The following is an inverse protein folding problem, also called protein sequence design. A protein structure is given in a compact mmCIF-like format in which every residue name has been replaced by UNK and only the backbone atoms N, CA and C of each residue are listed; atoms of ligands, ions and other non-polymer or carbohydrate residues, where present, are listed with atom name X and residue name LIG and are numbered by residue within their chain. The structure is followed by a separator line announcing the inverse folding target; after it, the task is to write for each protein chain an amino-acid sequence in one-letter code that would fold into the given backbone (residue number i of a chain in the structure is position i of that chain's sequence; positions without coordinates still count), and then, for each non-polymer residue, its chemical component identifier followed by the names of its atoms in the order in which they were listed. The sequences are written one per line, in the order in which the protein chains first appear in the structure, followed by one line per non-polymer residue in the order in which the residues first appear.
data_IF_448453030886
#
_entry.id   IF_448453030886
#
_cell.length_a   1.000
_cell.length_b   1.000
_cell.length_c   1.000
_cell.angle_alpha   90.00
_cell.angle_beta   90.00
_cell.angle_gamma   90.00
#
_symmetry.space_group_name_H-M   'P 1'
#
loop_
_entity.id
_entity.type
_entity.pdbx_description
1 polymer ?
#
# COMPACT_ATOMS: atom_id res chain seq x y z
N UNK A 1 -13.76 37.26 -18.03
CA UNK A 1 -12.75 37.97 -17.32
C UNK A 1 -11.84 37.22 -16.44
N UNK A 2 -10.86 36.87 -17.13
CA UNK A 2 -9.71 36.08 -16.70
C UNK A 2 -8.87 36.18 -15.43
N UNK A 3 -9.22 35.46 -14.47
CA UNK A 3 -8.54 36.15 -12.73
C UNK A 3 -6.45 36.36 -13.45
N UNK A 4 -6.41 37.93 -12.84
CA UNK A 4 -5.32 37.56 -13.27
C UNK A 4 -3.80 37.32 -12.58
N UNK A 5 -4.56 36.70 -11.31
CA UNK A 5 -3.92 35.86 -10.08
C UNK A 5 -3.81 34.38 -10.24
N UNK A 6 -4.51 34.04 -11.49
CA UNK A 6 -4.65 32.62 -11.71
C UNK A 6 -2.92 31.82 -12.25
N UNK A 7 -2.09 32.99 -12.44
CA UNK A 7 -0.97 32.19 -13.15
C UNK A 7 0.12 31.99 -11.90
N UNK A 8 0.06 32.30 -10.70
CA UNK A 8 0.84 32.80 -9.41
C UNK A 8 1.19 31.08 -8.40
N UNK A 9 0.45 30.60 -9.14
CA UNK A 9 -0.12 28.92 -8.47
C UNK A 9 -0.44 27.83 -9.17
N UNK A 10 0.59 27.04 -9.14
CA UNK A 10 0.69 25.65 -9.52
C UNK A 10 0.46 24.67 -8.70
N UNK A 11 -0.67 23.96 -9.38
CA UNK A 11 -1.12 22.19 -8.31
C UNK A 11 -0.18 21.44 -9.13
N UNK A 12 0.80 21.17 -7.86
CA UNK A 12 1.63 19.87 -7.95
C UNK A 12 1.23 18.52 -7.30
N UNK A 13 0.75 17.08 -7.42
CA UNK A 13 -0.26 15.83 -7.12
C UNK A 13 0.76 14.77 -7.01
N UNK A 14 1.15 14.44 -6.27
CA UNK A 14 1.90 13.04 -6.39
C UNK A 14 1.02 12.06 -5.39
N UNK A 15 0.44 10.99 -5.74
CA UNK A 15 -0.06 9.95 -5.41
C UNK A 15 0.83 8.50 -4.58
N UNK A 16 0.43 8.53 -3.42
CA UNK A 16 0.29 6.56 -3.03
C UNK A 16 -0.65 6.30 -2.51
N UNK A 17 -0.74 5.36 -3.26
CA UNK A 17 -2.01 4.01 -3.43
C UNK A 17 -1.60 2.55 -2.85
N UNK A 18 -2.30 2.51 -1.80
CA UNK A 18 -2.21 0.69 -1.15
C UNK A 18 -3.38 0.09 -2.11
N UNK A 19 -2.27 -0.82 -2.24
CA UNK A 19 -3.51 -2.21 -3.13
C UNK A 19 -3.47 -3.50 -2.22
N UNK A 20 -4.52 -3.90 -1.82
CA UNK A 20 -4.67 -5.06 -0.91
C UNK A 20 -4.35 -6.21 -2.02
N UNK A 21 -3.60 -7.28 -2.11
CA UNK A 21 -3.15 -8.19 -2.78
C UNK A 21 -3.88 -9.50 -2.66
N UNK A 22 -4.56 -10.00 -3.24
CA UNK A 22 -5.23 -11.32 -3.23
C UNK A 22 -4.65 -12.28 -3.08
N UNK A 23 -4.02 -12.66 -1.84
CA UNK A 23 -3.31 -13.93 -1.75
C UNK A 23 -4.27 -15.09 -0.56
N UNK A 24 -4.33 -16.01 -0.44
CA UNK A 24 -5.24 -17.08 0.58
C UNK A 24 -4.59 -16.33 1.74
N UNK A 25 -3.22 -16.24 2.18
CA UNK A 25 -2.92 -16.21 3.74
C UNK A 25 -1.84 -14.71 3.41
N UNK A 26 -1.97 -14.30 4.74
CA UNK A 26 -1.17 -13.03 4.59
C UNK A 26 0.14 -13.07 4.23
N UNK A 27 0.73 -11.34 4.51
CA UNK A 27 2.11 -11.85 4.00
C UNK A 27 3.30 -12.08 4.65
N UNK A 28 3.23 -12.75 6.28
CA UNK A 28 4.24 -13.21 7.12
C UNK A 28 3.66 -14.40 7.90
N UNK A 29 2.52 -14.53 7.60
CA UNK A 29 1.97 -15.54 8.11
C UNK A 29 1.21 -16.49 7.46
N UNK A 30 0.96 -18.04 8.48
CA UNK A 30 -0.41 -18.56 7.18
C UNK A 30 -1.98 -18.44 7.46
N UNK A 31 -2.28 -17.40 8.30
CA UNK A 31 -3.51 -16.68 8.38
C UNK A 31 -4.21 -16.18 7.36
N UNK A 32 -5.42 -16.66 7.75
CA UNK A 32 -5.90 -16.39 5.86
C UNK A 32 -6.57 -15.07 5.45
N UNK A 33 -6.37 -14.41 4.27
CA UNK A 33 -6.55 -12.81 4.56
C UNK A 33 -8.05 -12.70 3.60
N UNK A 34 -8.73 -13.52 3.89
CA UNK A 34 -10.61 -13.75 3.67
C UNK A 34 -11.04 -12.42 3.91
N UNK A 35 -11.96 -11.36 3.25
CA UNK A 35 -12.97 -10.35 3.75
C UNK A 35 -14.25 -11.14 4.11
N UNK A 36 -14.78 -10.45 4.99
CA UNK A 36 -15.74 -10.37 5.74
C UNK A 36 -15.94 -11.59 6.10
N UNK A 37 -15.44 -12.07 7.02
CA UNK A 37 -15.37 -13.06 8.07
C UNK A 37 -15.76 -12.57 9.38
N UNK A 38 -16.37 -13.09 10.55
CA UNK A 38 -16.59 -12.49 11.67
C UNK A 38 -14.97 -12.30 12.32
N UNK A 39 -15.49 -11.51 13.20
CA UNK A 39 -13.99 -10.22 13.94
C UNK A 39 -13.15 -10.86 14.57
N UNK A 40 -11.75 -10.76 14.34
CA UNK A 40 -10.83 -11.68 15.10
C UNK A 40 -10.77 -13.04 14.79
N UNK A 41 -11.50 -13.67 13.65
CA UNK A 41 -11.08 -15.38 13.66
C UNK A 41 -10.15 -15.44 12.70
N UNK A 42 -9.29 -13.99 12.09
CA UNK A 42 -8.29 -14.43 11.14
C UNK A 42 -6.58 -13.99 11.58
N UNK A 43 -6.24 -13.98 12.69
CA UNK A 43 -5.26 -12.89 13.55
C UNK A 43 -4.69 -14.08 14.28
N UNK A 44 -3.13 -14.41 13.77
CA UNK A 44 -2.45 -15.22 14.11
C UNK A 44 -1.27 -14.90 15.37
N UNK A 45 -0.82 -15.50 16.14
CA UNK A 45 0.44 -15.15 17.09
C UNK A 45 1.98 -14.31 16.14
N UNK A 46 1.90 -14.60 15.30
CA UNK A 46 2.52 -13.60 14.17
C UNK A 46 1.94 -12.19 13.90
N UNK A 47 1.00 -11.90 13.33
CA UNK A 47 0.20 -10.97 13.42
C UNK A 47 -0.36 -9.83 14.34
N UNK A 48 0.11 -10.57 15.64
CA UNK A 48 0.21 -10.01 16.82
C UNK A 48 1.05 -9.68 17.38
N UNK A 49 2.25 -10.17 16.84
CA UNK A 49 3.82 -9.75 17.20
C UNK A 49 4.12 -10.34 18.58
N UNK A 50 3.73 -11.37 19.17
CA UNK A 50 3.72 -12.34 20.35
C UNK A 50 5.66 -12.26 20.16
N UNK A 51 6.00 -12.86 21.57
CA UNK A 51 7.25 -12.78 21.92
C UNK A 51 7.91 -14.37 21.29
N UNK A 52 9.19 -14.35 20.50
CA UNK A 52 9.65 -15.04 20.05
C UNK A 52 9.27 -15.87 18.43
N UNK A 53 7.88 -15.12 17.91
CA UNK A 53 7.65 -14.79 16.25
C UNK A 53 8.45 -14.26 15.43
N UNK A 54 9.01 -14.92 14.27
CA UNK A 54 9.89 -14.72 13.17
C UNK A 54 8.77 -14.92 11.43
N UNK A 55 8.91 -13.30 11.05
CA UNK A 55 7.72 -13.39 10.19
C UNK A 55 8.20 -14.55 8.75
N UNK A 56 7.45 -14.95 7.80
CA UNK A 56 8.60 -15.56 6.83
C UNK A 56 7.36 -15.05 5.60
N UNK A 57 8.13 -14.69 4.44
CA UNK A 57 7.25 -14.28 3.62
C UNK A 57 6.55 -14.88 2.42
N UNK A 58 5.70 -14.29 2.42
CA UNK A 58 4.52 -14.95 1.11
C UNK A 58 4.84 -14.75 -0.27
N UNK A 59 5.80 -16.27 -1.12
CA UNK A 59 6.07 -16.06 -2.17
C UNK A 59 5.06 -15.61 -2.76
N UNK A 60 3.49 -15.25 -3.04
CA UNK A 60 2.57 -15.12 -3.81
C UNK A 60 2.58 -13.76 -3.93
N UNK A 61 2.87 -12.83 -2.66
CA UNK A 61 2.83 -11.41 -2.45
C UNK A 61 4.24 -10.83 -3.59
N UNK A 62 4.88 -11.75 -3.41
CA UNK A 62 6.39 -11.28 -4.12
C UNK A 62 6.26 -11.46 -5.41
N UNK A 63 5.65 -12.39 -6.07
CA UNK A 63 4.92 -12.64 -7.59
C UNK A 63 3.94 -11.27 -7.96
N UNK A 64 3.34 -11.37 -6.97
CA UNK A 64 2.26 -10.46 -7.59
C UNK A 64 2.64 -8.77 -7.82
N UNK A 65 3.72 -8.48 -6.59
CA UNK A 65 4.50 -7.33 -7.15
C UNK A 65 5.16 -6.94 -8.01
N UNK A 66 6.39 -8.25 -8.27
CA UNK A 66 6.96 -8.41 -9.92
C UNK A 66 6.11 -8.11 -10.68
N UNK A 67 4.63 -8.96 -10.92
CA UNK A 67 4.29 -8.93 -12.25
C UNK A 67 3.38 -7.57 -12.29
N UNK A 68 3.37 -6.72 -11.49
CA UNK A 68 3.37 -5.19 -11.26
C UNK A 68 4.21 -4.61 -11.62
N UNK A 69 5.45 -4.43 -10.82
CA UNK A 69 6.38 -4.00 -11.66
C UNK A 69 7.00 -4.15 -12.95
N UNK A 70 6.69 -5.21 -13.89
CA UNK A 70 6.95 -6.01 -15.05
C UNK A 70 5.82 -5.18 -15.91
N UNK A 71 4.82 -4.58 -15.65
CA UNK A 71 3.54 -4.19 -16.43
C UNK A 71 3.73 -2.56 -16.37
N UNK A 72 4.28 -2.33 -15.42
CA UNK A 72 4.90 -0.43 -15.79
C UNK A 72 5.84 -0.44 -16.16
N UNK A 73 6.73 -1.62 -16.90
CA UNK A 73 8.67 -1.26 -17.03
C UNK A 73 9.46 -0.96 -16.19
N UNK A 74 8.82 -1.40 -14.91
CA UNK A 74 10.29 -0.81 -13.64
C UNK A 74 11.21 -1.80 -13.65
N UNK A 75 11.92 -1.33 -13.39
CA UNK A 75 13.18 -2.07 -12.58
C UNK A 75 12.82 -2.77 -11.63
N UNK A 76 12.73 -3.76 -11.52
CA UNK A 76 13.04 -5.29 -10.07
C UNK A 76 13.93 -5.77 -9.93
N UNK A 77 14.00 -5.15 -8.38
CA UNK A 77 15.21 -5.68 -7.15
C UNK A 77 15.33 -7.08 -7.40
N UNK A 78 16.43 -7.19 -7.43
CA UNK A 78 16.83 -9.20 -7.25
C UNK A 78 17.11 -9.30 -5.72
N UNK A 79 17.81 -8.19 -4.62
CA UNK A 79 18.12 -8.35 -3.43
C UNK A 79 16.80 -6.90 -2.75
N UNK A 80 15.77 -7.49 -2.88
CA UNK A 80 14.89 -6.44 -1.95
C UNK A 80 14.98 -6.73 -0.31
N UNK A 81 15.14 -5.99 0.37
CA UNK A 81 15.54 -5.71 2.11
C UNK A 81 13.68 -4.76 2.56
N UNK A 82 13.17 -5.33 3.63
CA UNK A 82 12.10 -5.22 4.64
C UNK A 82 12.93 -4.77 5.59
N UNK A 83 12.54 -3.41 6.00
CA UNK A 83 13.19 -2.54 7.42
C UNK A 83 11.39 -2.90 8.42
N UNK A 84 11.77 -1.91 9.27
CA UNK A 84 10.83 -2.04 10.27
C UNK A 84 10.16 0.10 10.73
N UNK A 85 9.04 0.04 10.22
CA UNK A 85 8.58 1.02 10.51
C UNK A 85 7.84 1.34 11.78
N UNK A 86 8.39 2.44 12.92
CA UNK A 86 7.77 1.83 13.86
C UNK A 86 7.25 2.82 14.79
N UNK A 87 5.95 2.86 14.92
CA UNK A 87 5.11 3.57 14.99
C UNK A 87 3.85 2.88 16.60
N UNK A 88 3.03 3.77 16.83
CA UNK A 88 2.24 2.86 17.99
C UNK A 88 0.70 3.49 17.44
N UNK A 89 -0.46 2.17 17.44
CA UNK A 89 -1.52 2.62 17.38
C UNK A 89 -2.45 1.11 17.55
N UNK A 90 -3.56 1.18 18.02
CA UNK A 90 -4.28 0.46 19.04
C UNK A 90 -4.37 -0.60 18.24
N UNK A 91 -4.84 -0.42 16.38
CA UNK A 91 -4.77 -2.19 15.68
C UNK A 91 -3.54 -2.13 15.05
N UNK A 92 -2.59 -2.17 15.73
CA UNK A 92 -1.09 -2.61 15.23
C UNK A 92 -0.61 -2.94 16.70
N UNK A 93 -0.62 -4.23 16.92
CA UNK A 93 -0.30 -4.93 18.11
C UNK A 93 0.92 -4.92 18.58
N UNK A 94 2.02 -5.03 17.11
CA UNK A 94 3.51 -5.17 17.14
C UNK A 94 4.11 -4.08 17.76
N UNK A 95 3.43 -2.87 17.36
CA UNK A 95 4.10 -1.44 17.51
C UNK A 95 5.12 -0.96 16.32
N UNK A 96 5.05 -2.01 15.67
CA UNK A 96 5.57 -1.31 14.05
C UNK A 96 5.17 -2.43 12.92
N UNK A 97 5.30 -2.01 11.95
CA UNK A 97 5.17 -2.29 9.73
C UNK A 97 6.39 -2.85 9.83
N UNK A 98 6.16 -4.03 8.99
CA UNK A 98 7.37 -4.90 8.33
C UNK A 98 6.98 -4.01 6.76
N UNK A 99 7.91 -3.27 6.40
CA UNK A 99 7.61 -2.51 5.59
C UNK A 99 9.00 -2.36 4.38
N UNK A 100 9.15 -1.63 3.40
CA UNK A 100 10.06 -1.39 2.62
C UNK A 100 10.80 -0.28 1.97
N UNK A 101 11.72 0.37 2.38
CA UNK A 101 12.14 1.81 1.81
C UNK A 101 13.31 2.08 1.09
N UNK A 102 14.84 1.25 1.41
CA UNK A 102 15.79 1.79 0.64
C UNK A 102 16.41 1.06 -0.21
N UNK A 103 15.81 -0.37 -0.52
CA UNK A 103 15.52 -1.11 -1.48
C UNK A 103 13.79 -2.13 -1.44
N UNK A 104 13.41 -1.37 -2.17
CA UNK A 104 12.19 -1.52 -2.31
C UNK A 104 11.80 -2.73 -3.88
N UNK A 105 10.96 -3.89 -4.01
CA UNK A 105 11.14 -4.74 -4.69
C UNK A 105 10.89 -4.76 -6.52
N UNK A 106 10.15 -3.22 -6.29
CA UNK A 106 9.88 -2.67 -7.43
C UNK A 106 10.62 -1.17 -7.49
N UNK A 107 11.28 -1.19 -8.43
CA UNK A 107 11.93 0.46 -8.33
C UNK A 107 10.82 1.30 -9.13
N UNK A 108 11.77 2.40 -10.16
CA UNK A 108 11.23 3.03 -10.97
C UNK A 108 10.76 2.39 -12.13
N UNK A 109 9.66 3.14 -12.62
CA UNK A 109 8.80 2.57 -13.63
C UNK A 109 7.58 3.90 -14.43
N UNK A 110 6.89 3.84 -15.00
CA UNK A 110 6.12 4.95 -15.18
C UNK A 110 4.80 4.51 -16.08
N UNK A 111 3.87 4.77 -16.25
CA UNK A 111 2.82 4.75 -16.84
C UNK A 111 1.93 6.00 -17.49
N UNK A 112 1.28 5.54 -18.49
CA UNK A 112 0.58 6.45 -19.51
C UNK A 112 -0.90 6.78 -19.42
N UNK A 113 -1.19 7.57 -19.08
CA UNK A 113 -2.47 8.25 -18.71
C UNK A 113 -2.97 8.88 -19.90
N UNK A 114 -4.68 8.85 -20.32
CA UNK A 114 -4.94 10.09 -20.79
C UNK A 114 -6.06 10.58 -20.32
N UNK A 115 -5.77 11.59 -20.96
CA UNK A 115 -6.79 12.82 -19.97
C UNK A 115 -7.76 13.60 -20.95
N UNK A 116 -9.00 13.42 -20.90
CA UNK A 116 -9.37 14.51 -22.33
C UNK A 116 -8.83 14.23 -23.90
N UNK A 117 -7.64 13.00 -24.05
CA UNK A 117 -7.33 12.79 -25.55
C UNK A 117 -6.27 13.62 -25.41
N UNK A 118 -5.52 14.03 -24.01
CA UNK A 118 -4.32 14.13 -24.12
C UNK A 118 -2.96 13.17 -23.01
N UNK A 119 -2.13 12.29 -24.14
CA UNK A 119 -1.44 11.50 -22.97
C UNK A 119 -0.05 11.99 -22.56
N UNK A 120 -0.10 11.31 -21.18
CA UNK A 120 0.80 12.08 -20.31
C UNK A 120 1.34 10.91 -19.71
N UNK A 121 2.55 10.86 -19.49
CA UNK A 121 3.55 10.23 -18.85
C UNK A 121 3.84 10.08 -17.42
N UNK A 122 3.22 9.33 -16.41
CA UNK A 122 3.66 9.32 -15.14
C UNK A 122 4.64 8.51 -14.32
N UNK A 123 5.90 9.12 -13.65
CA UNK A 123 6.72 8.58 -13.31
C UNK A 123 6.20 7.94 -12.15
N UNK A 124 6.82 6.71 -11.68
CA UNK A 124 6.72 5.64 -10.46
C UNK A 124 7.90 5.83 -9.76
N UNK A 125 8.06 6.03 -8.60
CA UNK A 125 9.46 6.47 -7.55
C UNK A 125 9.48 4.97 -7.43
N UNK A 126 8.19 4.20 -6.87
CA UNK A 126 8.53 2.92 -6.25
C UNK A 126 7.30 2.06 -6.42
N UNK A 127 7.29 1.02 -6.25
CA UNK A 127 6.17 -0.06 -4.96
C UNK A 127 6.66 -1.21 -4.69
N UNK A 128 6.59 -0.97 -3.62
CA UNK A 128 6.85 -1.86 -1.82
C UNK A 128 5.67 -2.82 -1.27
N UNK A 129 6.35 -4.01 -0.97
CA UNK A 129 5.29 -4.59 -0.11
C UNK A 129 5.75 -3.87 1.22
N UNK A 130 4.52 -4.10 2.01
CA UNK A 130 4.08 -4.12 3.39
C UNK A 130 3.27 -4.91 3.75
N UNK A 131 3.25 -4.83 5.36
CA UNK A 131 1.91 -5.50 5.93
C UNK A 131 0.54 -4.27 6.26
N UNK A 132 -0.82 -5.03 6.06
CA UNK A 132 -1.73 -3.85 6.65
C UNK A 132 -1.94 -4.15 8.41
N UNK A 133 -2.16 -3.32 9.01
CA UNK A 133 -2.96 -2.81 9.86
C UNK A 133 -4.09 -3.67 10.40
N UNK A 134 -5.02 -3.68 11.41
CA UNK A 134 -5.86 -3.78 11.59
C UNK A 134 -7.28 -2.94 11.57
N UNK A 135 -8.27 -2.85 12.33
CA UNK A 135 -9.05 -1.98 12.19
C UNK A 135 -9.93 -1.32 13.25
N UNK A 136 -9.71 -0.36 13.96
CA UNK A 136 -10.31 0.22 14.51
C UNK A 136 -11.45 0.67 14.40
N UNK A 137 -12.53 0.33 15.07
CA UNK A 137 -14.51 0.47 15.23
C UNK A 137 -14.34 1.45 16.17
N UNK A 138 -14.91 2.69 16.14
CA UNK A 138 -15.02 3.92 16.70
C UNK A 138 -16.65 3.53 17.18
N UNK A 139 -17.29 4.10 15.72
CA UNK A 139 -18.83 4.24 15.76
C UNK A 139 -20.01 3.36 16.45
N UNK A 140 -19.32 2.19 16.81
CA UNK A 140 -20.42 0.73 17.08
C UNK A 140 -20.53 0.59 19.00
N UNK A 141 -19.73 1.63 19.68
CA UNK A 141 -19.67 1.76 20.96
C UNK A 141 -19.44 3.15 21.55
N UNK A 142 -20.29 3.55 22.52
CA UNK A 142 -20.29 4.66 23.29
C UNK A 142 -19.14 5.49 23.87
N UNK A 143 -18.09 4.14 24.86
CA UNK A 143 -17.27 4.52 25.46
C UNK A 143 -16.33 3.97 25.55
N UNK A 144 -16.05 2.87 24.22
CA UNK A 144 -14.83 2.49 24.00
C UNK A 144 -14.61 1.95 22.27
N UNK A 145 -13.19 2.06 21.84
CA UNK A 145 -12.61 1.62 20.77
C UNK A 145 -12.48 0.18 20.41
N UNK A 146 -13.48 -0.82 19.25
CA UNK A 146 -12.91 -2.20 19.03
C UNK A 146 -12.01 -2.29 18.36
N UNK A 147 -11.30 -3.21 18.11
CA UNK A 147 -10.27 -3.70 17.59
C UNK A 147 -10.60 -4.95 16.71
N UNK A 148 -10.84 -4.95 15.28
CA UNK A 148 -10.61 -5.87 14.44
C UNK A 148 -9.25 -6.91 14.01
N UNK A 149 -8.26 -7.64 14.59
CA UNK A 149 -7.06 -7.49 13.79
C UNK A 149 -7.45 -8.25 12.48
N UNK A 150 -8.41 -8.86 12.20
CA UNK A 150 -8.12 -9.85 10.66
C UNK A 150 -7.75 -9.41 9.62
N UNK A 151 -7.77 -8.01 9.39
CA UNK A 151 -7.07 -7.01 8.32
C UNK A 151 -5.35 -7.05 8.73
N UNK A 152 -4.96 -7.01 10.34
CA UNK A 152 -3.25 -6.94 10.37
C UNK A 152 -2.90 -7.85 9.84
N UNK A 153 -1.68 -7.89 9.00
CA UNK A 153 -0.93 -8.52 8.10
C UNK A 153 -1.36 -9.06 6.76
N UNK A 154 -2.46 -8.22 6.12
CA UNK A 154 -2.85 -8.54 4.71
C UNK A 154 -1.90 -8.25 4.18
N UNK A 155 -1.16 -8.64 3.06
CA UNK A 155 -0.16 -7.92 1.87
C UNK A 155 -0.42 -6.71 1.35
N UNK A 156 -0.06 -5.75 1.46
CA UNK A 156 -0.20 -4.56 0.44
C UNK A 156 1.04 -4.45 -0.71
N UNK A 157 0.94 -3.77 -1.70
CA UNK A 157 1.63 -2.99 -2.44
C UNK A 157 1.51 -1.18 -2.66
N UNK A 158 1.97 -0.74 -1.84
CA UNK A 158 1.98 0.79 -1.90
C UNK A 158 2.70 1.18 -3.13
N UNK A 159 2.11 1.90 -4.12
CA UNK A 159 2.66 2.45 -5.49
C UNK A 159 2.81 4.43 -4.75
N UNK A 160 3.96 4.57 -5.25
CA UNK A 160 4.44 5.97 -4.68
C UNK A 160 4.62 6.58 -6.64
N UNK A 161 3.61 7.60 -6.63
CA UNK A 161 4.06 8.14 -7.83
C UNK A 161 5.34 9.04 -7.29
N UNK A 162 5.21 9.63 -8.81
CA UNK A 162 6.59 11.00 -8.85
C UNK A 162 4.84 12.22 -8.85
N UNK A 163 5.76 13.38 -8.55
CA UNK A 163 4.50 14.51 -8.11
C UNK A 163 4.31 15.26 -9.67
N UNK A 164 3.97 14.44 -10.65
CA UNK A 164 3.64 15.15 -12.15
C UNK A 164 2.75 15.30 -12.42
N UNK A 165 0.99 15.15 -11.33
CA UNK A 165 -0.43 15.36 -11.92
C UNK A 165 0.30 16.64 -11.51
N UNK A 166 -0.96 17.08 -12.01
CA UNK A 166 -1.08 19.08 -12.44
C UNK A 166 -2.84 19.05 -11.94
N UNK A 167 -3.35 18.30 -12.42
CA UNK A 167 -5.05 18.01 -12.35
C UNK A 167 -5.72 16.99 -11.11
N UNK A 168 -7.10 17.24 -10.68
CA UNK A 168 -8.04 16.78 -10.41
C UNK A 168 -7.95 15.30 -11.28
N UNK A 169 -8.13 15.76 -12.56
CA UNK A 169 -8.52 14.86 -13.85
C UNK A 169 -7.39 13.99 -13.91
N UNK A 170 -6.32 14.66 -14.37
CA UNK A 170 -5.02 13.57 -14.10
C UNK A 170 -5.47 12.39 -13.11
N UNK A 171 -5.36 13.04 -11.68
CA UNK A 171 -5.11 12.42 -10.71
C UNK A 171 -6.10 10.77 -10.77
N UNK A 172 -7.54 11.53 -11.20
CA UNK A 172 -8.25 10.20 -11.53
C UNK A 172 -8.02 9.53 -12.39
N UNK A 173 -7.37 9.85 -13.30
CA UNK A 173 -7.17 9.12 -14.65
C UNK A 173 -6.09 8.08 -14.62
N UNK A 174 -5.16 8.31 -13.76
CA UNK A 174 -3.71 7.80 -13.01
C UNK A 174 -4.84 6.88 -12.32
N UNK A 175 -5.13 7.14 -10.97
CA UNK A 175 -5.96 6.35 -10.03
C UNK A 175 -6.50 4.96 -10.92
N UNK A 176 -7.42 5.40 -11.96
CA UNK A 176 -7.99 4.58 -12.95
C UNK A 176 -6.72 3.41 -13.72
N UNK A 177 -5.87 4.00 -14.25
CA UNK A 177 -5.01 3.13 -14.62
C UNK A 177 -4.32 2.28 -13.68
N UNK A 178 -3.74 2.28 -12.75
CA UNK A 178 -3.35 1.92 -12.08
C UNK A 178 -4.12 0.54 -11.78
#
# INVERSE_FOLDING_TARGET
MSNPNSNLWESVIGLEIHVQLATQSKIFSSSPSKFGVEQNTQASIIDLGLPGVLPVINKKAIEMAVKFGCSINAEITEKAIFARKNYFYPDLPKGYQISQLDNPIVGKGSVMIDCEGDEKKIGITRAHLEEDAGKSIHDKYESFTAIDLNRAGTPLLEIVSEPDLRSSKEAVSYLKKI
#
